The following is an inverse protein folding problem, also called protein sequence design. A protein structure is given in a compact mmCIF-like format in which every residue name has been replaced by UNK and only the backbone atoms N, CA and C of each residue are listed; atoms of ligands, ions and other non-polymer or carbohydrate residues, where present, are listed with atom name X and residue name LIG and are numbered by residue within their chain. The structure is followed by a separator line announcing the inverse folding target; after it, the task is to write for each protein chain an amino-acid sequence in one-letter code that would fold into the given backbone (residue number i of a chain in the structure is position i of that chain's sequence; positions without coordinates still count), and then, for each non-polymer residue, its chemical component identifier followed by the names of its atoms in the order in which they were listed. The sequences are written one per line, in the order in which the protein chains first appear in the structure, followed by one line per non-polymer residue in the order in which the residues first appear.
data_IF_421067863368
#
_entry.id   IF_421067863368
#
_cell.length_a   1.000
_cell.length_b   1.000
_cell.length_c   1.000
_cell.angle_alpha   90.00
_cell.angle_beta   90.00
_cell.angle_gamma   90.00
#
_symmetry.space_group_name_H-M   'P 1'
#
loop_
_entity.id
_entity.type
_entity.pdbx_description
1 polymer ?
#
# COMPACT_ATOMS: atom_id res chain seq x y z
N UNK A 1 11.07 -4.18 21.44
CA UNK A 1 10.95 -5.74 20.43
C UNK A 1 10.84 -5.29 19.08
N UNK A 2 10.93 -6.51 18.12
CA UNK A 2 10.47 -5.99 16.82
C UNK A 2 9.60 -7.70 16.30
N UNK A 3 8.27 -7.45 15.86
CA UNK A 3 8.05 -8.53 14.73
C UNK A 3 8.90 -8.30 13.73
N UNK A 4 9.92 -9.57 13.10
CA UNK A 4 10.23 -9.67 11.80
C UNK A 4 8.94 -10.01 10.82
N UNK A 5 10.16 -10.05 9.21
CA UNK A 5 9.26 -9.81 7.98
C UNK A 5 9.18 -11.45 8.31
N UNK A 6 7.20 -11.31 7.93
CA UNK A 6 6.27 -12.43 7.58
C UNK A 6 6.18 -13.63 8.58
N UNK A 7 6.70 -13.37 10.11
CA UNK A 7 6.36 -13.33 11.45
C UNK A 7 4.70 -14.22 11.58
N UNK A 8 4.17 -14.16 11.21
CA UNK A 8 3.05 -14.69 11.05
C UNK A 8 2.12 -15.06 9.61
N UNK A 9 2.94 -14.74 8.66
CA UNK A 9 2.98 -14.87 7.59
C UNK A 9 2.01 -16.42 7.12
N UNK A 10 1.21 -16.02 6.36
CA UNK A 10 0.34 -17.60 5.89
C UNK A 10 -0.13 -18.39 7.19
N UNK A 11 -0.51 -17.77 8.59
CA UNK A 11 -1.29 -18.14 9.51
C UNK A 11 -2.29 -18.33 9.27
N UNK A 12 -2.96 -19.56 8.64
CA UNK A 12 -4.69 -18.65 7.88
C UNK A 12 -5.36 -19.31 8.69
N UNK A 13 -5.12 -20.04 10.03
CA UNK A 13 -6.33 -20.49 11.27
C UNK A 13 -5.98 -19.50 12.44
N UNK A 14 -5.19 -18.38 12.57
CA UNK A 14 -4.91 -17.49 13.50
C UNK A 14 -6.34 -17.04 13.55
N UNK A 15 -7.14 -16.58 15.00
CA UNK A 15 -8.08 -16.56 14.46
C UNK A 15 -8.09 -14.84 15.45
N UNK A 16 -7.20 -14.79 16.26
CA UNK A 16 -6.78 -13.76 17.38
C UNK A 16 -4.84 -13.48 17.75
N UNK A 17 -4.44 -12.69 17.55
CA UNK A 17 -3.61 -11.94 18.51
C UNK A 17 -3.37 -10.59 18.94
N UNK A 18 -2.88 -10.61 20.20
CA UNK A 18 -2.33 -9.64 20.91
C UNK A 18 -1.08 -8.92 20.24
N UNK A 19 -0.71 -7.67 20.32
CA UNK A 19 0.78 -7.43 20.36
C UNK A 19 0.88 -6.63 21.34
N UNK A 20 2.34 -6.81 22.29
CA UNK A 20 2.14 -6.91 23.38
C UNK A 20 3.14 -5.17 23.56
N UNK A 21 2.31 -4.56 24.62
CA UNK A 21 3.30 -2.89 24.09
C UNK A 21 4.77 -2.47 24.25
N UNK A 22 5.59 -3.90 24.19
CA UNK A 22 7.29 -4.50 24.31
C UNK A 22 7.50 -4.06 22.68
N UNK A 23 6.56 -4.30 21.73
CA UNK A 23 6.66 -4.19 20.46
C UNK A 23 6.66 -2.86 19.64
N UNK A 24 7.79 -2.49 19.17
CA UNK A 24 8.23 -1.01 18.61
C UNK A 24 7.82 -1.10 16.94
N UNK A 25 8.09 -1.71 16.62
CA UNK A 25 8.10 -2.03 14.87
C UNK A 25 7.47 -3.45 14.55
N UNK A 26 7.20 -3.41 13.35
CA UNK A 26 6.38 -4.36 12.24
C UNK A 26 7.08 -4.42 11.20
N UNK A 27 7.30 -5.73 10.73
CA UNK A 27 7.84 -5.82 9.93
C UNK A 27 7.80 -6.36 8.10
N UNK A 28 8.03 -6.08 7.42
CA UNK A 28 7.35 -6.62 5.64
C UNK A 28 6.96 -8.07 5.94
N UNK A 29 5.07 -8.25 5.51
CA UNK A 29 4.53 -9.16 5.15
C UNK A 29 4.06 -9.62 6.35
N UNK A 30 4.28 -9.05 7.41
CA UNK A 30 4.15 -9.90 9.09
C UNK A 30 2.83 -10.38 9.18
N UNK A 31 1.61 -10.08 8.92
CA UNK A 31 0.08 -10.44 8.66
C UNK A 31 -0.54 -10.86 7.21
N UNK A 32 0.75 -11.28 6.44
CA UNK A 32 0.15 -11.87 4.99
C UNK A 32 -0.15 -12.91 5.23
N UNK A 33 -1.63 -13.02 4.43
CA UNK A 33 -2.26 -14.52 4.51
C UNK A 33 -2.83 -14.62 5.98
N UNK A 34 -2.91 -14.10 6.90
CA UNK A 34 -3.81 -14.69 8.00
C UNK A 34 -5.55 -14.24 8.14
N UNK A 35 -5.89 -14.71 6.64
CA UNK A 35 -7.24 -14.66 6.55
C UNK A 35 -8.14 -14.76 7.88
N UNK A 36 -7.86 -15.48 9.11
CA UNK A 36 -9.16 -15.94 9.77
C UNK A 36 -8.64 -14.82 10.92
N UNK A 37 -7.94 -14.29 10.59
CA UNK A 37 -7.68 -12.45 11.88
C UNK A 37 -8.76 -11.80 12.04
N UNK A 38 -9.46 -11.78 12.52
CA UNK A 38 -10.76 -10.73 12.66
C UNK A 38 -10.22 -9.74 13.25
N UNK A 39 -9.40 -9.24 13.69
CA UNK A 39 -9.02 -7.46 14.17
C UNK A 39 -7.43 -8.16 14.46
N UNK A 40 -6.69 -6.83 14.22
CA UNK A 40 -5.33 -6.48 14.76
C UNK A 40 -5.25 -4.96 14.83
N UNK A 41 -4.69 -4.75 16.58
CA UNK A 41 -4.82 -3.74 17.05
C UNK A 41 -2.90 -3.30 17.16
N UNK A 42 -2.80 -1.80 16.88
CA UNK A 42 -1.26 -1.35 16.79
C UNK A 42 -1.43 -0.79 17.99
N UNK A 43 -0.55 -1.23 18.95
CA UNK A 43 -0.30 -0.92 20.46
C UNK A 43 0.44 0.66 20.01
N UNK A 44 0.28 1.71 21.10
CA UNK A 44 0.82 2.91 21.33
C UNK A 44 2.69 2.64 21.10
N UNK A 45 3.47 1.75 21.36
CA UNK A 45 4.51 1.38 21.61
C UNK A 45 5.20 1.32 19.93
N UNK A 46 4.01 1.19 18.98
CA UNK A 46 4.42 0.70 17.42
C UNK A 46 4.92 1.96 17.13
N UNK A 47 5.95 2.08 16.69
CA UNK A 47 7.01 3.96 15.85
C UNK A 47 7.51 3.57 14.66
N UNK A 48 7.31 2.00 13.97
CA UNK A 48 7.86 1.54 12.67
C UNK A 48 6.45 0.84 11.99
N UNK A 49 6.53 0.73 10.77
CA UNK A 49 5.67 -0.52 10.09
C UNK A 49 5.91 -0.28 8.43
N UNK A 50 6.67 -1.55 8.38
CA UNK A 50 7.38 -2.19 6.73
C UNK A 50 6.03 -2.15 6.03
N UNK A 51 6.19 -2.21 4.51
CA UNK A 51 5.31 -2.47 3.33
C UNK A 51 4.44 -3.68 3.69
N UNK A 52 3.56 -3.92 2.86
CA UNK A 52 2.64 -4.71 2.65
C UNK A 52 2.15 -6.19 3.66
N UNK A 53 1.57 -5.39 4.98
CA UNK A 53 1.37 -6.14 5.78
C UNK A 53 0.06 -7.30 5.76
N UNK A 54 -0.91 -6.46 5.03
CA UNK A 54 -2.16 -7.07 5.11
C UNK A 54 -2.76 -7.76 3.81
N UNK A 55 -1.89 -8.46 2.81
CA UNK A 55 -2.15 -9.31 1.91
C UNK A 55 -2.90 -10.22 2.13
N UNK A 56 -4.31 -10.25 1.99
CA UNK A 56 -5.33 -11.43 2.23
C UNK A 56 -5.29 -11.36 3.42
N UNK A 57 -5.56 -10.17 4.15
CA UNK A 57 -5.99 -9.89 5.59
C UNK A 57 -7.00 -9.01 5.59
N UNK A 58 -8.63 -9.51 5.94
CA UNK A 58 -9.77 -8.35 5.75
C UNK A 58 -10.31 -8.47 7.38
N UNK A 59 -9.43 -8.31 8.25
CA UNK A 59 -10.04 -7.91 9.39
C UNK A 59 -10.10 -6.65 9.71
N UNK A 60 -10.56 -5.79 10.75
CA UNK A 60 -10.63 -4.92 11.71
C UNK A 60 -9.16 -4.07 11.86
N UNK A 61 -8.92 -3.23 11.56
CA UNK A 61 -7.25 -2.24 12.13
C UNK A 61 -7.80 -1.22 12.89
N UNK A 62 -6.87 -1.42 14.08
CA UNK A 62 -6.77 -0.39 14.83
C UNK A 62 -5.57 0.42 15.34
N UNK A 63 -5.61 2.15 15.30
CA UNK A 63 -4.39 1.95 15.33
C UNK A 63 -4.66 2.58 16.89
N UNK A 64 -3.97 2.58 17.79
CA UNK A 64 -3.19 2.86 19.30
C UNK A 64 -2.22 3.71 19.11
N UNK A 65 -1.14 3.40 17.92
CA UNK A 65 0.09 4.08 18.02
C UNK A 65 0.12 5.63 17.88
N UNK A 66 0.75 6.77 17.97
CA UNK A 66 0.79 8.22 17.37
C UNK A 66 1.30 8.30 16.42
N UNK A 67 1.98 7.37 16.15
CA UNK A 67 2.56 7.23 14.92
C UNK A 67 1.60 7.13 13.48
N UNK A 68 0.67 6.27 13.48
CA UNK A 68 0.13 5.97 12.23
C UNK A 68 -1.66 6.60 12.30
N UNK A 69 -2.36 6.39 11.31
CA UNK A 69 -3.77 6.84 11.54
C UNK A 69 -4.49 5.93 10.25
N UNK A 70 -5.43 5.44 11.09
CA UNK A 70 -6.43 4.23 10.47
C UNK A 70 -7.45 4.71 9.96
N UNK A 71 -7.95 5.59 8.79
CA UNK A 71 -8.97 5.87 8.44
C UNK A 71 -9.28 5.07 6.72
N UNK A 72 -10.89 5.01 6.87
CA UNK A 72 -11.20 4.40 5.71
C UNK A 72 -10.88 3.25 5.07
N UNK A 73 -10.03 2.35 6.02
CA UNK A 73 -9.37 1.01 5.49
C UNK A 73 -8.06 1.41 5.16
N UNK A 74 -7.63 2.55 5.03
CA UNK A 74 -6.48 3.13 4.97
C UNK A 74 -5.33 3.07 6.02
N UNK A 75 -4.08 3.16 6.11
CA UNK A 75 -3.16 3.15 6.66
C UNK A 75 -2.16 4.18 6.17
N UNK A 76 -1.99 5.71 7.20
CA UNK A 76 -1.23 6.64 6.93
C UNK A 76 -0.64 6.75 8.01
N UNK A 77 0.63 7.10 7.68
CA UNK A 77 1.49 8.15 8.64
C UNK A 77 0.67 9.06 9.25
N UNK A 78 1.87 9.58 10.60
CA UNK A 78 1.13 10.30 11.93
C UNK A 78 0.37 11.62 10.82
N UNK A 79 1.04 12.51 9.84
CA UNK A 79 0.48 13.44 9.74
C UNK A 79 -0.27 13.46 8.36
N UNK A 80 -0.81 11.95 8.18
CA UNK A 80 -1.75 11.45 6.71
C UNK A 80 -0.71 11.95 5.15
N UNK A 81 0.26 12.60 5.65
CA UNK A 81 1.05 12.51 4.44
C UNK A 81 1.21 11.38 3.33
N UNK A 82 1.48 10.15 4.06
CA UNK A 82 2.23 8.95 3.45
C UNK A 82 0.99 7.68 3.92
N UNK A 83 0.44 7.59 2.04
CA UNK A 83 -0.19 6.73 2.14
C UNK A 83 0.57 4.91 2.45
N UNK A 84 0.75 4.11 3.71
CA UNK A 84 1.58 3.04 4.19
C UNK A 84 0.76 2.10 3.22
N UNK A 85 -0.72 1.74 3.50
CA UNK A 85 -1.48 0.72 2.98
C UNK A 85 -2.65 1.13 2.92
N UNK A 86 -3.06 0.39 1.86
CA UNK A 86 -4.69 0.14 1.43
C UNK A 86 -5.28 -0.67 1.23
N UNK A 87 -6.36 -1.03 2.17
CA UNK A 87 -6.62 -2.67 2.76
C UNK A 87 -7.82 -2.45 2.18
N UNK A 88 -8.37 -1.86 1.44
CA UNK A 88 -9.72 -2.39 0.32
C UNK A 88 -9.43 -2.94 -0.51
N UNK A 89 -9.66 -4.13 -0.70
CA UNK A 89 -8.87 -5.12 -1.97
C UNK A 89 -10.59 -4.83 -2.68
N UNK A 90 -11.87 -4.87 -2.47
CA UNK A 90 -12.94 -4.86 -3.24
C UNK A 90 -13.20 -4.09 -3.89
N UNK A 91 -12.48 -2.48 -3.71
CA UNK A 91 -12.86 -1.12 -4.19
C UNK A 91 -12.43 -1.14 -5.52
N UNK A 92 -13.31 -0.62 -6.69
CA UNK A 92 -13.40 -0.04 -7.81
C UNK A 92 -12.57 1.38 -8.79
N UNK A 93 -12.77 2.00 -7.66
CA UNK A 93 -12.12 3.33 -8.02
C UNK A 93 -11.97 4.14 -6.60
N UNK A 94 -10.22 5.03 -6.92
CA UNK A 94 -10.35 5.43 -5.68
C UNK A 94 -9.89 6.51 -5.93
N UNK A 95 -10.12 7.33 -4.72
CA UNK A 95 -9.37 9.13 -5.23
C UNK A 95 -8.77 8.98 -3.81
N UNK A 96 -7.12 9.44 -4.12
CA UNK A 96 -6.06 10.08 -3.28
C UNK A 96 -6.44 10.76 -2.74
N UNK A 97 -6.51 11.80 -1.45
CA UNK A 97 -6.75 12.85 -1.08
C UNK A 97 -5.62 13.67 -1.25
N UNK A 98 -6.06 15.17 -1.38
CA UNK A 98 -5.10 15.84 -1.35
C UNK A 98 -3.79 16.27 -0.73
N UNK A 99 -4.54 16.00 0.50
CA UNK A 99 -3.02 16.46 1.68
C UNK A 99 -1.83 15.07 1.61
N UNK A 100 -2.56 14.03 0.72
CA UNK A 100 -1.47 12.71 0.86
C UNK A 100 -0.19 13.59 -0.42
N UNK A 101 1.18 13.16 0.06
CA UNK A 101 2.09 13.81 -0.57
C UNK A 101 3.30 12.55 -1.02
N UNK A 102 3.34 11.43 -0.82
CA UNK A 102 3.51 10.03 -1.06
C UNK A 102 2.76 9.03 -0.97
N UNK A 103 2.60 8.09 -1.78
CA UNK A 103 2.51 6.74 -1.82
C UNK A 103 3.76 5.52 -1.64
N UNK A 104 3.49 4.82 -0.25
CA UNK A 104 3.96 4.09 -0.08
C UNK A 104 4.88 2.78 -0.62
N UNK A 105 5.84 2.19 0.24
CA UNK A 105 6.07 0.93 -0.91
C UNK A 105 5.16 0.03 -0.77
N UNK A 106 4.58 -0.62 -1.97
CA UNK A 106 3.36 -1.77 -1.97
C UNK A 106 2.36 -1.36 -1.31
N UNK A 107 1.98 -0.10 -1.29
CA UNK A 107 0.39 0.99 0.14
C UNK A 107 -0.54 0.01 -1.36
N UNK A 108 -0.69 0.38 -2.12
CA UNK A 108 -2.09 -0.37 -2.97
C UNK A 108 -1.46 -2.10 -3.95
N UNK A 109 -0.44 -2.71 -3.16
CA UNK A 109 -0.63 -4.11 -3.63
C UNK A 109 -1.38 -5.16 -3.77
N UNK A 110 -1.81 -5.62 -5.22
CA UNK A 110 -2.74 -6.75 -5.92
C UNK A 110 -4.32 -6.19 -5.00
N UNK A 111 -4.22 -4.84 -5.53
CA UNK A 111 -5.60 -3.60 -5.35
C UNK A 111 -6.58 -4.67 -6.75
N UNK A 112 -6.47 -5.63 -6.85
CA UNK A 112 -6.57 -6.25 -8.23
C UNK A 112 -8.19 -6.21 -9.06
N UNK A 113 -9.16 -5.09 -8.17
CA UNK A 113 -10.55 -4.95 -7.95
C UNK A 113 -10.61 -3.31 -8.72
N UNK A 114 -9.46 -2.83 -8.30
CA UNK A 114 -9.54 -0.93 -8.39
C UNK A 114 -9.01 -0.77 -10.20
N UNK A 115 -9.98 -0.33 -10.75
CA UNK A 115 -10.10 -0.14 -12.34
C UNK A 115 -9.64 1.61 -12.46
N UNK A 116 -9.97 2.12 -11.35
CA UNK A 116 -9.63 3.89 -11.37
C UNK A 116 -9.00 4.48 -10.48
N UNK A 117 -8.15 5.12 -10.41
CA UNK A 117 -7.30 5.52 -9.69
C UNK A 117 -7.23 7.28 -9.76
N UNK A 118 -7.46 8.28 -9.07
CA UNK A 118 -6.94 9.69 -9.59
C UNK A 118 -5.76 9.82 -8.17
N UNK A 119 -4.66 10.13 -8.61
CA UNK A 119 -3.41 10.40 -8.43
C UNK A 119 -3.64 12.28 -8.33
N UNK A 120 -3.76 12.99 -6.91
CA UNK A 120 -3.40 14.57 -6.74
C UNK A 120 -2.36 15.00 -7.33
N UNK A 121 -2.60 16.06 -6.80
CA UNK A 121 -0.94 17.05 -7.45
C UNK A 121 -0.01 17.54 -6.60
N UNK A 122 -0.45 17.12 -5.52
CA UNK A 122 0.08 16.79 -3.89
C UNK A 122 1.31 15.70 -3.91
N UNK A 123 0.69 14.59 -4.62
CA UNK A 123 1.95 13.71 -4.61
C UNK A 123 3.46 13.80 -5.43
N UNK A 124 4.25 13.27 -4.74
CA UNK A 124 5.36 13.74 -5.23
C UNK A 124 5.94 12.55 -5.62
N UNK A 125 5.81 11.26 -4.55
CA UNK A 125 6.30 10.16 -4.78
C UNK A 125 5.65 8.92 -5.30
N UNK A 126 6.23 7.53 -5.84
CA UNK A 126 5.79 6.21 -5.70
C UNK A 126 6.12 5.23 -4.95
N UNK A 127 6.25 4.52 -4.34
CA UNK A 127 7.39 3.79 -4.03
C UNK A 127 7.42 2.58 -4.57
N UNK A 128 8.16 1.44 -3.86
CA UNK A 128 8.34 0.40 -4.47
C UNK A 128 7.45 -0.43 -4.66
N UNK A 129 6.81 -1.31 -5.65
CA UNK A 129 5.84 -2.34 -6.02
C UNK A 129 4.44 -1.24 -5.52
N UNK A 130 4.66 -0.16 -5.45
CA UNK A 130 3.11 0.64 -4.78
C UNK A 130 1.86 0.33 -5.40
N UNK A 131 1.08 -0.16 -6.64
CA UNK A 131 0.49 -0.40 -7.58
C UNK A 131 0.96 -1.90 -7.83
N UNK A 132 1.67 -2.54 -7.75
CA UNK A 132 1.93 -3.97 -8.19
C UNK A 132 1.02 -4.79 -8.44
N UNK A 133 0.60 -5.38 -9.38
CA UNK A 133 -0.25 -6.64 -9.49
C UNK A 133 -1.85 -5.99 -9.59
N UNK A 134 -1.97 -4.60 -9.50
CA UNK A 134 -3.35 -3.93 -9.91
C UNK A 134 -4.24 -4.41 -11.01
N UNK A 135 -4.15 -5.31 -11.47
CA UNK A 135 -4.32 -6.16 -12.64
C UNK A 135 -5.56 -5.93 -13.02
N UNK A 136 -6.68 -5.11 -12.60
CA UNK A 136 -7.63 -4.67 -13.24
C UNK A 136 -7.80 -3.06 -13.22
N UNK A 137 -6.25 -2.16 -12.95
CA UNK A 137 -6.45 -0.68 -13.47
C UNK A 137 -5.97 -0.44 -14.85
N UNK A 138 -7.42 0.26 -15.12
CA UNK A 138 -7.39 0.38 -16.75
C UNK A 138 -6.87 2.07 -17.28
N UNK A 139 -6.98 2.76 -16.59
CA UNK A 139 -6.63 4.17 -16.17
C UNK A 139 -6.07 4.90 -14.94
N UNK A 140 -5.37 5.23 -15.46
CA UNK A 140 -4.47 6.49 -14.67
C UNK A 140 -4.05 7.51 -14.73
N UNK A 141 -4.03 8.86 -14.40
CA UNK A 141 -3.81 9.91 -14.46
C UNK A 141 -2.66 10.30 -13.37
N UNK A 142 -1.35 10.41 -13.30
CA UNK A 142 -0.33 11.02 -12.66
C UNK A 142 -0.31 12.40 -12.79
N UNK A 143 -0.53 13.17 -11.81
CA UNK A 143 -0.27 14.48 -11.75
C UNK A 143 1.35 15.00 -12.07
N UNK A 144 1.49 16.27 -12.44
CA UNK A 144 2.60 16.80 -12.85
C UNK A 144 3.33 17.22 -11.72
N UNK A 145 3.75 16.61 -10.76
CA UNK A 145 4.24 16.99 -9.49
C UNK A 145 5.19 15.45 -8.98
N UNK A 146 4.76 14.18 -10.10
CA UNK A 146 5.68 13.09 -9.37
C UNK A 146 6.78 13.28 -10.38
N UNK A 147 7.92 13.02 -9.06
CA UNK A 147 8.97 13.08 -9.82
C UNK A 147 9.78 12.05 -9.41
N UNK A 148 9.04 11.29 -9.03
CA UNK A 148 10.19 9.53 -8.96
C UNK A 148 9.11 8.46 -9.13
N UNK A 149 9.59 7.35 -9.48
CA UNK A 149 8.75 6.27 -9.52
C UNK A 149 9.60 5.03 -9.30
N UNK A 150 9.08 4.51 -8.25
CA UNK A 150 9.63 3.11 -7.53
C UNK A 150 9.77 2.16 -8.01
N UNK A 151 10.63 0.95 -7.84
CA UNK A 151 10.97 -0.16 -8.68
C UNK A 151 9.98 -0.97 -8.58
N UNK A 152 9.38 -1.86 -9.64
CA UNK A 152 7.94 -2.81 -9.94
C UNK A 152 6.88 -1.51 -9.36
N UNK A 153 6.68 -0.32 -9.52
CA UNK A 153 5.72 0.38 -8.97
C UNK A 153 3.96 -0.08 -9.81
N UNK A 154 4.18 -0.48 -10.83
CA UNK A 154 3.16 -0.68 -11.81
C UNK A 154 3.32 -2.10 -12.14
N UNK A 155 4.14 -2.82 -11.95
CA UNK A 155 4.11 -4.58 -12.24
C UNK A 155 2.90 -5.04 -12.40
N UNK A 156 3.11 -5.96 -13.61
CA UNK A 156 1.91 -6.44 -13.48
C UNK A 156 0.33 -5.86 -13.54
N UNK A 157 0.10 -4.49 -13.60
CA UNK A 157 -0.27 -3.75 -14.31
C UNK A 157 -1.35 -4.44 -15.61
N UNK A 158 -1.94 -5.57 -15.71
CA UNK A 158 -2.20 -5.86 -17.06
C UNK A 158 -2.94 -5.89 -18.22
N UNK A 159 -4.14 -4.58 -17.15
CA UNK A 159 -5.35 -4.07 -17.93
C UNK A 159 -4.66 -2.73 -18.20
N UNK A 160 -3.76 -1.89 -17.74
CA UNK A 160 -3.27 -0.50 -18.35
C UNK A 160 -3.24 -0.49 -19.20
N UNK A 161 -4.32 0.61 -20.20
CA UNK A 161 -3.83 0.60 -21.75
C UNK A 161 -2.94 1.95 -22.32
N UNK A 162 -2.98 2.80 -21.50
CA UNK A 162 -2.18 3.63 -21.62
C UNK A 162 -1.78 4.88 -20.23
N UNK A 163 -0.75 5.06 -20.55
CA UNK A 163 0.28 6.05 -19.31
C UNK A 163 1.14 7.22 -19.64
N UNK A 164 0.48 8.09 -19.18
CA UNK A 164 1.64 9.62 -19.90
C UNK A 164 2.45 9.69 -18.46
N UNK A 165 3.72 10.19 -19.44
CA UNK A 165 4.66 9.82 -18.03
C UNK A 165 4.80 11.11 -18.25
N UNK A 166 4.66 12.09 -17.00
CA UNK A 166 5.07 13.66 -17.22
C UNK A 166 6.32 13.85 -16.95
N UNK A 167 6.35 14.96 -17.54
CA UNK A 167 7.67 15.67 -17.78
C UNK A 167 8.81 16.34 -16.15
N UNK A 168 7.96 16.33 -14.86
CA UNK A 168 8.15 16.40 -13.87
C UNK A 168 9.31 14.94 -13.44
N UNK A 169 8.81 13.75 -14.04
CA UNK A 169 9.37 12.78 -13.35
C UNK A 169 10.85 12.58 -14.15
N UNK A 170 11.49 12.33 -13.02
CA UNK A 170 13.34 12.41 -13.42
C UNK A 170 13.47 10.97 -12.97
N UNK A 171 13.34 10.23 -12.04
CA UNK A 171 13.35 8.47 -11.95
C UNK A 171 12.78 7.78 -12.03
N UNK A 172 12.49 6.52 -12.52
CA UNK A 172 11.62 5.40 -12.89
C UNK A 172 12.80 4.47 -12.79
N UNK A 173 12.37 3.31 -11.46
CA UNK A 173 13.06 2.44 -11.12
C UNK A 173 12.95 1.02 -11.84
N UNK A 174 13.58 0.25 -11.46
CA UNK A 174 13.57 -1.38 -12.55
C UNK A 174 12.00 -1.88 -12.58
N UNK A 175 11.84 -2.75 -13.23
CA UNK A 175 10.93 -3.17 -13.71
C UNK A 175 9.55 -2.38 -13.35
N UNK A 176 9.66 -0.91 -13.72
CA UNK A 176 8.55 -0.01 -12.87
C UNK A 176 6.98 -0.59 -13.65
N UNK A 177 7.08 -0.79 -15.29
CA UNK A 177 6.08 -1.52 -16.25
C UNK A 177 6.25 -2.82 -16.55
N UNK A 178 7.00 -3.72 -15.80
CA UNK A 178 7.15 -5.27 -16.30
C UNK A 178 5.85 -5.75 -16.22
N UNK A 179 5.80 -6.52 -17.40
CA UNK A 179 4.18 -6.88 -17.30
C UNK A 179 3.07 -6.26 -17.56
N UNK A 180 3.27 -5.10 -17.72
CA UNK A 180 1.99 -4.22 -18.12
C UNK A 180 1.73 -4.52 -19.75
N UNK A 181 0.92 -5.62 -19.68
CA UNK A 181 0.88 -6.45 -21.34
C UNK A 181 -0.11 -5.54 -21.89
N UNK A 182 -1.35 -4.80 -22.00
CA UNK A 182 -2.11 -3.98 -22.58
C UNK A 182 -1.40 -2.35 -22.99
N UNK A 183 -0.55 -2.06 -22.55
CA UNK A 183 -0.17 -0.93 -22.64
C UNK A 183 1.02 -0.36 -23.41
N UNK A 184 0.19 0.69 -23.99
CA UNK A 184 0.44 1.12 -25.97
C UNK A 184 0.91 1.91 -26.33
#
# INVERSE_FOLDING_TARGET
TLIGEGAFMNCYSLKSLIIPDSVTSIGDRAFWGCRSLKSLIIPASVVNIKADLFYEWYGELECLSPYFICDNKVLFDKDKSTIIAFKDKDTTSYVIPDYVTSIGDRAFHECSSLKSLVIPDSVISIGNGAFSVCRSLKSLVLSNRVTSIGDSAFEGCSSLKSFVIPDSVTSIGDDAFWSCRSLN
#
